data_IF_518563026502
#
_entry.id   IF_518563026502
#
_cell.length_a   1.000
_cell.length_b   1.000
_cell.length_c   1.000
_cell.angle_alpha   90.00
_cell.angle_beta   90.00
_cell.angle_gamma   90.00
#
_symmetry.space_group_name_H-M   'P 1'
#
loop_
_entity.id
_entity.type
_entity.pdbx_description
1 polymer ?
#
# COMPACT_ATOMS: atom_id res chain seq x y z
N UNK A 1 -7.95 23.16 8.59
CA UNK A 1 -7.43 23.81 9.58
C UNK A 1 -7.12 23.47 11.09
N UNK A 2 -7.75 21.77 10.96
CA UNK A 2 -7.40 21.06 11.94
C UNK A 2 -6.97 19.76 11.80
N UNK A 3 -5.94 19.60 10.76
CA UNK A 3 -5.63 18.19 10.40
C UNK A 3 -4.02 18.20 11.39
N UNK A 4 -3.63 17.18 12.36
CA UNK A 4 -3.04 17.25 13.22
C UNK A 4 -3.02 17.01 15.16
N UNK A 5 -4.01 17.39 15.36
CA UNK A 5 -4.30 16.78 16.52
C UNK A 5 -4.30 15.81 17.22
N UNK A 6 -3.18 15.15 17.03
CA UNK A 6 -2.78 13.80 17.17
C UNK A 6 -2.81 13.20 18.87
N UNK A 7 -3.37 13.84 19.88
CA UNK A 7 -3.60 13.71 21.13
C UNK A 7 -4.51 12.32 21.39
N UNK A 8 -4.96 11.83 20.80
CA UNK A 8 -6.21 10.82 20.86
C UNK A 8 -5.49 9.45 20.96
N UNK A 9 -5.56 8.70 20.92
CA UNK A 9 -5.14 7.06 20.04
C UNK A 9 -6.30 6.81 18.88
N UNK A 10 -5.86 6.20 18.06
CA UNK A 10 -6.17 6.05 16.64
C UNK A 10 -6.06 4.52 16.51
N UNK A 11 -7.47 3.67 15.88
CA UNK A 11 -7.42 2.54 15.83
C UNK A 11 -6.43 2.41 14.44
N UNK A 12 -6.16 1.32 14.59
CA UNK A 12 -4.46 1.17 13.43
C UNK A 12 -5.40 0.59 12.39
N UNK A 13 -5.02 1.75 10.77
CA UNK A 13 -5.87 1.39 10.04
C UNK A 13 -4.70 0.20 8.44
N UNK A 14 -5.73 0.08 8.02
CA UNK A 14 -4.49 -0.87 6.86
C UNK A 14 -4.54 0.34 5.43
N UNK A 15 -3.46 -0.12 4.67
CA UNK A 15 -2.89 1.24 3.46
C UNK A 15 -3.34 0.19 2.13
N UNK A 16 -4.15 1.14 1.24
CA UNK A 16 -5.02 0.39 0.40
C UNK A 16 -4.05 0.57 -1.26
N UNK A 17 -4.21 -0.62 -1.48
CA UNK A 17 -2.96 -1.23 -2.80
C UNK A 17 -3.16 0.00 -3.49
N UNK A 18 -4.57 0.85 -4.28
CA UNK A 18 -4.13 1.92 -4.95
C UNK A 18 -3.71 3.44 -4.33
N UNK A 19 -3.32 3.07 -3.51
CA UNK A 19 -1.91 4.48 -2.91
C UNK A 19 -0.75 4.06 -3.39
N UNK A 20 -0.19 3.08 -4.18
CA UNK A 20 0.80 2.79 -4.40
C UNK A 20 0.95 3.04 -5.65
N UNK A 21 -0.10 3.39 -6.53
CA UNK A 21 -0.52 3.49 -7.89
C UNK A 21 -1.21 5.05 -8.08
N UNK A 22 -0.47 5.60 -9.48
CA UNK A 22 -1.37 6.87 -9.89
C UNK A 22 -2.32 6.07 -11.11
N UNK A 23 -3.33 7.21 -11.57
CA UNK A 23 -4.40 6.64 -11.71
C UNK A 23 -4.02 5.83 -13.20
N UNK A 24 -4.99 5.07 -13.73
CA UNK A 24 -4.52 4.01 -15.06
C UNK A 24 -4.77 5.30 -16.14
N UNK A 25 -5.77 6.58 -16.43
CA UNK A 25 -4.86 7.21 -17.36
C UNK A 25 -3.61 8.37 -17.52
N UNK A 26 -2.94 8.11 -16.33
CA UNK A 26 -1.76 8.80 -16.33
C UNK A 26 -0.55 8.17 -16.29
N UNK A 27 -0.51 6.98 -15.86
CA UNK A 27 0.58 5.94 -16.12
C UNK A 27 -0.06 4.67 -15.93
N UNK A 28 0.47 3.53 -16.83
CA UNK A 28 0.30 2.06 -16.61
C UNK A 28 1.24 1.16 -15.94
N UNK A 29 2.11 1.37 -15.60
CA UNK A 29 3.45 0.70 -15.13
C UNK A 29 4.19 1.28 -14.35
N UNK A 30 3.76 2.56 -13.25
CA UNK A 30 4.47 2.67 -12.46
C UNK A 30 3.51 2.53 -10.74
N UNK A 31 4.61 2.16 -9.80
CA UNK A 31 4.27 1.77 -8.63
C UNK A 31 5.41 2.66 -8.03
N UNK A 32 4.87 3.17 -7.00
CA UNK A 32 5.31 4.09 -6.34
C UNK A 32 5.15 3.90 -4.10
N UNK A 33 5.72 3.01 -3.81
CA UNK A 33 6.44 2.88 -2.41
C UNK A 33 6.55 3.34 -1.40
N UNK A 34 7.29 4.60 -1.69
CA UNK A 34 7.94 5.79 -1.05
C UNK A 34 6.43 6.93 -1.17
N UNK A 35 6.72 7.51 -1.85
CA UNK A 35 5.95 8.81 -2.50
C UNK A 35 4.24 8.14 -2.73
N UNK A 36 3.57 8.01 -1.51
CA UNK A 36 2.37 7.43 -2.01
C UNK A 36 1.22 8.60 -2.42
N UNK A 37 -0.04 8.13 -2.44
CA UNK A 37 -1.26 9.39 -2.58
C UNK A 37 -1.46 9.09 -1.18
N UNK A 38 -1.42 10.23 -0.32
CA UNK A 38 -1.49 10.20 1.23
C UNK A 38 -1.78 11.98 1.42
N UNK A 39 -2.75 12.14 2.41
CA UNK A 39 -2.44 13.53 3.30
C UNK A 39 -1.33 13.48 3.94
N UNK A 40 -1.38 15.09 4.20
CA UNK A 40 0.06 15.23 5.38
C UNK A 40 0.19 14.45 6.47
N UNK A 41 -0.98 14.45 7.00
CA UNK A 41 -1.20 13.81 8.35
C UNK A 41 -0.83 12.28 8.01
N UNK A 42 -1.65 11.28 6.96
CA UNK A 42 -1.54 9.95 6.89
C UNK A 42 0.38 9.61 6.68
N UNK A 43 1.03 10.57 5.84
CA UNK A 43 2.29 10.15 5.05
C UNK A 43 3.37 10.33 7.00
N UNK A 44 3.02 11.31 7.60
CA UNK A 44 3.35 11.50 8.73
C UNK A 44 3.61 9.94 9.79
N UNK A 45 2.65 8.92 9.49
CA UNK A 45 2.76 7.91 10.00
C UNK A 45 3.37 6.72 9.51
N UNK A 46 3.22 6.75 8.21
CA UNK A 46 3.50 5.96 6.78
C UNK A 46 4.77 6.00 6.49
N UNK A 47 5.55 7.54 7.00
CA UNK A 47 6.82 7.40 6.55
C UNK A 47 7.96 6.70 7.53
N UNK A 48 7.47 5.68 8.11
CA UNK A 48 8.40 5.03 9.44
C UNK A 48 9.11 4.27 8.58
N UNK A 49 10.59 2.97 8.45
CA UNK A 49 10.84 2.35 7.99
C UNK A 49 10.53 1.08 7.73
N UNK A 50 9.56 0.56 8.68
CA UNK A 50 9.19 -0.84 8.43
C UNK A 50 7.84 -0.68 7.29
N UNK A 51 6.99 0.15 7.15
CA UNK A 51 5.95 0.67 6.42
C UNK A 51 6.44 0.61 5.09
N UNK A 52 7.64 1.38 5.16
CA UNK A 52 8.33 1.25 3.26
C UNK A 52 9.30 -0.14 3.08
N UNK A 53 9.43 -0.95 4.05
CA UNK A 53 9.50 -2.27 3.44
C UNK A 53 8.42 -3.28 3.19
N UNK A 54 6.91 -3.19 4.33
CA UNK A 54 6.00 -3.65 3.61
C UNK A 54 5.81 -3.04 2.18
N UNK A 55 5.96 -1.92 1.90
CA UNK A 55 5.24 -1.22 0.73
C UNK A 55 6.23 -1.64 -0.53
N UNK A 56 7.43 -1.57 -0.14
CA UNK A 56 8.48 -2.68 -0.85
C UNK A 56 8.29 -3.81 -1.23
N UNK A 57 8.11 -4.59 -0.39
CA UNK A 57 7.53 -5.68 -0.63
C UNK A 57 6.00 -5.83 -1.27
N UNK A 58 5.61 -5.37 -1.37
CA UNK A 58 3.88 -5.32 -1.81
C UNK A 58 4.07 -4.78 -3.34
N UNK A 59 5.03 -3.50 -3.57
CA UNK A 59 4.99 -3.49 -5.03
C UNK A 59 6.02 -4.00 -5.64
N UNK A 60 7.07 -4.70 -4.86
CA UNK A 60 7.63 -6.23 -5.79
C UNK A 60 6.52 -7.19 -6.65
N UNK A 61 6.12 -7.38 -5.41
CA UNK A 61 4.90 -8.61 -5.60
C UNK A 61 3.99 -8.25 -6.84
N UNK A 62 3.42 -6.91 -6.39
CA UNK A 62 2.45 -6.36 -7.71
C UNK A 62 2.88 -6.51 -8.89
N UNK A 63 4.64 -6.17 -9.09
CA UNK A 63 4.71 -5.72 -10.06
C UNK A 63 4.66 -6.96 -10.92
N UNK A 64 5.40 -8.29 -10.39
CA UNK A 64 5.52 -9.76 -10.34
C UNK A 64 4.00 -10.24 -11.09
N UNK A 65 3.36 -9.65 -10.62
CA UNK A 65 1.36 -10.52 -10.28
C UNK A 65 1.20 -9.46 -12.07
N UNK A 66 1.28 -8.47 -12.25
CA UNK A 66 1.31 -7.31 -13.18
C UNK A 66 1.70 -7.99 -14.95
N UNK A 67 3.16 -8.23 -14.53
CA UNK A 67 3.52 -8.45 -15.64
C UNK A 67 3.39 -10.19 -15.94
N UNK A 68 2.99 -10.89 -15.33
CA UNK A 68 2.18 -12.80 -15.10
C UNK A 68 0.83 -12.42 -15.83
N UNK A 69 0.10 -11.42 -15.45
CA UNK A 69 -1.18 -11.70 -16.33
C UNK A 69 -1.42 -10.42 -17.38
N UNK A 70 -0.12 -9.97 -17.83
CA UNK A 70 -0.09 -9.05 -19.10
C UNK A 70 -0.93 -7.64 -18.89
N UNK A 71 -1.35 -7.43 -17.35
CA UNK A 71 -1.68 -6.03 -17.07
C UNK A 71 -1.33 -4.79 -16.69
N UNK A 72 -1.78 -3.84 -16.61
CA UNK A 72 -1.48 -3.04 -16.24
C UNK A 72 -1.46 -2.93 -14.24
N UNK A 73 -0.41 -2.21 -13.55
CA UNK A 73 -0.05 -2.04 -12.44
C UNK A 73 -1.60 -1.96 -11.50
N UNK A 74 -2.28 -0.66 -11.95
CA UNK A 74 -3.60 -0.51 -11.25
C UNK A 74 -4.29 -1.75 -11.59
N UNK A 75 -4.62 -3.09 -12.00
CA UNK A 75 -5.34 -4.13 -12.15
C UNK A 75 -5.18 -5.42 -11.78
N UNK A 76 -4.03 -4.92 -10.83
CA UNK A 76 -3.47 -5.96 -10.47
C UNK A 76 -4.98 -6.69 -9.45
N UNK A 77 -4.92 -7.88 -8.97
CA UNK A 77 -5.34 -8.73 -8.88
C UNK A 77 -5.28 -8.80 -6.86
N UNK A 78 -5.86 -8.01 -6.28
CA UNK A 78 -5.87 -7.46 -4.48
C UNK A 78 -5.62 -8.43 -3.78
N UNK A 79 -6.51 -9.74 -4.10
CA UNK A 79 -6.32 -10.92 -2.97
C UNK A 79 -5.92 -11.71 -3.81
N UNK A 80 -5.12 -11.89 -4.57
CA UNK A 80 -3.27 -12.42 -5.05
C UNK A 80 -2.69 -11.93 -4.61
N UNK A 81 -2.49 -10.79 -4.75
CA UNK A 81 -1.28 -9.86 -3.49
C UNK A 81 -1.45 -10.33 -2.19
N UNK A 82 -2.72 -9.85 -1.70
CA UNK A 82 -2.80 -10.35 0.20
C UNK A 82 -2.14 -11.75 0.14
N UNK A 83 -2.13 -12.98 -0.85
CA UNK A 83 -2.23 -14.35 -0.64
C UNK A 83 -0.69 -14.46 -0.69
N UNK A 84 -0.11 -13.98 -1.54
CA UNK A 84 1.27 -13.55 -1.56
C UNK A 84 2.12 -12.86 -0.41
N UNK A 85 1.41 -11.55 0.29
CA UNK A 85 2.17 -10.74 1.60
C UNK A 85 2.37 -11.90 2.75
N UNK A 86 0.99 -12.80 2.88
CA UNK A 86 0.33 -13.34 4.42
C UNK A 86 1.59 -14.51 3.92
N UNK A 87 1.78 -15.59 2.47
CA UNK A 87 3.06 -16.42 2.28
C UNK A 87 4.35 -15.73 2.55
N UNK A 88 4.23 -14.60 2.77
CA UNK A 88 6.01 -13.73 3.34
C UNK A 88 5.50 -13.35 4.47
N UNK A 89 4.73 -14.10 5.53
CA UNK A 89 4.54 -14.08 6.64
C UNK A 89 4.04 -12.26 7.16
N UNK A 90 3.65 -11.08 6.35
CA UNK A 90 3.23 -10.35 6.31
C UNK A 90 1.55 -10.07 6.47
N UNK A 91 1.72 -8.76 8.01
CA UNK A 91 0.55 -8.32 8.54
C UNK A 91 -0.78 -7.99 7.91
N UNK A 92 -1.89 -8.13 7.10
CA UNK A 92 -2.76 -7.44 6.55
C UNK A 92 -3.53 -6.77 7.14
N UNK A 93 -4.40 -8.00 8.14
CA UNK A 93 -5.39 -7.66 9.22
C UNK A 93 -4.87 -7.71 10.30
N UNK A 94 -5.42 -6.41 11.52
CA UNK A 94 -5.61 -6.66 12.57
C UNK A 94 -6.74 -8.01 13.19
N UNK A 95 -5.91 -8.83 14.13
CA UNK A 95 -6.80 -9.77 14.71
C UNK A 95 -8.18 -8.53 15.08
N UNK A 96 -8.99 -9.12 14.99
CA UNK A 96 -10.60 -8.30 15.86
C UNK A 96 -10.33 -9.49 17.24
N UNK A 97 -10.28 -8.59 18.17
CA UNK A 97 -10.52 -9.04 19.39
C UNK A 97 -12.34 -8.77 19.83
#
# INVERSE_FOLDING_TARGET
>A
LMEGYLSFPVEPYEIPYRTLVPRERECTNLIVPVCISSSHVAYASFRMEPQYMIAGQAAGLAAVLAVRSHSNVQRVNVQALQELLERGKQILHLPVH
#
